data_IF_454549097162
#
_entry.id   IF_454549097162
#
_cell.length_a   1.000
_cell.length_b   1.000
_cell.length_c   1.000
_cell.angle_alpha   90.00
_cell.angle_beta   90.00
_cell.angle_gamma   90.00
#
_symmetry.space_group_name_H-M   'P 1'
#
loop_
_entity.id
_entity.type
_entity.pdbx_description
1 polymer ?
#
# COMPACT_ATOMS: atom_id res chain seq x y z
N UNK A 1 -13.48 8.98 30.01
CA UNK A 1 -11.91 8.33 29.54
C UNK A 1 -11.85 7.86 28.31
N UNK A 2 -11.28 8.53 27.18
CA UNK A 2 -11.34 7.94 25.75
C UNK A 2 -10.02 7.44 25.90
N UNK A 3 -10.37 6.32 25.43
CA UNK A 3 -9.30 5.05 25.30
C UNK A 3 -7.86 5.66 24.26
N UNK A 4 -6.85 5.84 25.14
CA UNK A 4 -5.45 6.55 24.74
C UNK A 4 -4.87 5.51 23.26
N UNK A 5 -5.27 4.24 23.00
CA UNK A 5 -4.69 3.43 21.96
C UNK A 5 -6.23 3.23 20.68
N UNK A 6 -6.55 3.86 21.22
CA UNK A 6 -7.96 3.48 19.82
C UNK A 6 -7.54 4.25 18.96
N UNK A 7 -7.50 3.05 17.52
CA UNK A 7 -6.97 3.49 16.30
C UNK A 7 -8.15 3.51 15.24
N UNK A 8 -8.40 4.09 14.40
CA UNK A 8 -9.54 4.09 13.48
C UNK A 8 -9.07 3.68 11.92
N UNK A 9 -9.38 3.23 11.23
CA UNK A 9 -9.12 2.86 9.57
C UNK A 9 -10.11 3.96 8.92
N UNK A 10 -9.37 4.41 7.43
CA UNK A 10 -10.23 5.22 6.90
C UNK A 10 -9.88 4.89 5.41
N UNK A 11 -10.77 4.95 4.21
CA UNK A 11 -9.79 5.28 3.12
C UNK A 11 -8.53 6.54 3.12
N UNK A 12 -7.86 6.18 2.50
CA UNK A 12 -6.49 6.80 1.96
C UNK A 12 -7.32 7.98 1.07
N UNK A 13 -7.53 9.62 0.96
CA UNK A 13 -7.62 10.52 -0.02
C UNK A 13 -6.57 10.36 -1.44
N UNK A 14 -6.83 10.69 -2.29
CA UNK A 14 -6.76 10.80 -3.36
C UNK A 14 -4.95 11.12 -3.38
N UNK A 15 -4.56 12.16 -2.48
CA UNK A 15 -3.22 13.00 -2.31
C UNK A 15 -2.69 11.60 -1.42
N UNK A 16 -3.47 11.25 -0.09
CA UNK A 16 -2.34 10.52 0.49
C UNK A 16 -2.00 8.95 -0.05
N UNK A 17 -2.90 8.49 -0.94
CA UNK A 17 -2.91 7.49 -1.27
C UNK A 17 -1.38 7.67 -2.69
N UNK A 18 -1.54 9.13 -3.33
CA UNK A 18 -0.25 9.22 -4.03
C UNK A 18 0.97 9.08 -3.31
N UNK A 19 1.13 9.89 -2.17
CA UNK A 19 2.12 9.52 -1.55
C UNK A 19 2.63 8.61 -0.80
N UNK A 20 1.60 7.71 -0.17
CA UNK A 20 1.73 6.23 -0.09
C UNK A 20 2.52 5.44 -1.22
N UNK A 21 1.47 5.51 -2.36
CA UNK A 21 2.11 4.51 -3.44
C UNK A 21 3.75 5.44 -3.57
N UNK A 22 4.28 6.87 -3.81
CA UNK A 22 5.89 7.19 -4.03
C UNK A 22 6.57 6.02 -2.87
N UNK A 23 5.96 6.32 -1.66
CA UNK A 23 6.88 5.66 -0.42
C UNK A 23 7.18 4.26 -0.67
N UNK A 24 5.65 3.70 -0.86
CA UNK A 24 5.84 1.99 -1.08
C UNK A 24 7.22 1.40 -2.08
N UNK A 25 7.16 2.41 -3.47
CA UNK A 25 7.72 2.38 -4.69
C UNK A 25 9.26 2.10 -4.21
N UNK A 26 9.64 2.84 -3.29
CA UNK A 26 11.14 3.13 -2.95
C UNK A 26 11.50 2.20 -1.90
N UNK A 27 10.43 1.83 -0.92
CA UNK A 27 10.55 0.96 0.58
C UNK A 27 10.64 -0.75 -0.78
N UNK A 28 9.61 -1.04 -1.50
CA UNK A 28 9.84 -2.14 -2.03
C UNK A 28 11.12 -2.45 -2.97
N UNK A 29 11.52 -1.25 -3.83
CA UNK A 29 12.59 -1.44 -4.33
C UNK A 29 13.63 -1.46 -3.93
N UNK A 30 14.11 -0.98 -2.41
CA UNK A 30 15.27 -0.85 -1.65
C UNK A 30 15.66 -2.83 -0.91
N UNK A 31 13.76 -2.80 -0.70
CA UNK A 31 13.95 -4.78 -0.35
C UNK A 31 14.38 -5.53 -1.56
N UNK A 32 13.92 -5.21 -2.87
CA UNK A 32 14.50 -6.10 -3.68
C UNK A 32 16.13 -5.82 -4.18
N UNK A 33 16.45 -4.70 -3.71
CA UNK A 33 17.97 -4.22 -3.90
C UNK A 33 18.81 -4.99 -2.89
N UNK A 34 18.47 -5.51 -1.73
CA UNK A 34 18.75 -5.81 -0.86
C UNK A 34 18.62 -7.23 -0.60
N UNK A 35 17.88 -8.10 -1.35
CA UNK A 35 17.57 -9.36 -1.49
C UNK A 35 17.71 -9.99 -3.12
N UNK A 36 17.82 -9.37 -3.63
CA UNK A 36 17.53 -9.46 -5.51
C UNK A 36 19.23 -9.32 -5.72
N UNK A 37 19.71 -8.61 -5.46
CA UNK A 37 20.81 -8.28 -5.80
C UNK A 37 21.02 -7.56 -7.72
N UNK A 38 19.85 -6.69 -7.52
CA UNK A 38 19.58 -5.34 -8.87
C UNK A 38 20.47 -4.49 -8.61
N UNK A 39 20.59 -3.28 -9.58
CA UNK A 39 20.74 -2.44 -9.43
C UNK A 39 19.66 -1.10 -8.73
N UNK A 40 19.83 -0.22 -8.70
CA UNK A 40 18.71 0.49 -7.76
C UNK A 40 18.26 1.21 -8.81
N UNK A 41 18.63 1.31 -10.25
CA UNK A 41 17.78 1.67 -10.91
C UNK A 41 16.71 0.34 -12.09
N UNK A 42 16.90 -0.33 -11.94
CA UNK A 42 16.18 -1.68 -12.19
C UNK A 42 15.05 -2.07 -10.88
N UNK A 43 15.82 -1.85 -9.95
CA UNK A 43 14.98 -2.49 -8.81
C UNK A 43 13.71 -1.30 -8.53
N UNK A 44 13.84 0.21 -9.10
CA UNK A 44 12.85 0.71 -8.96
C UNK A 44 11.68 0.73 -10.01
N UNK A 45 12.63 0.71 -11.16
CA UNK A 45 11.79 0.20 -12.44
C UNK A 45 10.91 -1.13 -12.26
N UNK A 46 11.35 -2.23 -12.13
CA UNK A 46 10.52 -3.23 -11.13
C UNK A 46 10.24 -3.38 -10.28
N UNK A 47 9.91 -2.91 -9.52
CA UNK A 47 8.99 -2.40 -8.55
C UNK A 47 7.98 -1.22 -8.74
N UNK A 48 7.63 -0.59 -10.22
CA UNK A 48 6.83 0.50 -10.24
C UNK A 48 5.84 -0.53 -11.40
N UNK A 49 6.61 -1.51 -12.30
CA UNK A 49 6.23 -2.62 -12.99
C UNK A 49 5.44 -3.39 -12.61
N UNK A 50 5.73 -4.21 -11.27
CA UNK A 50 4.77 -4.60 -10.88
C UNK A 50 3.94 -4.07 -10.10
N UNK A 51 3.99 -3.12 -9.65
CA UNK A 51 2.92 -2.60 -9.20
C UNK A 51 1.91 -1.99 -9.71
N UNK A 52 2.13 -1.71 -11.03
CA UNK A 52 1.14 -1.03 -11.87
C UNK A 52 0.11 -2.65 -12.90
N UNK A 53 1.12 -3.82 -12.43
CA UNK A 53 0.17 -4.73 -13.13
C UNK A 53 -0.36 -5.31 -12.35
N UNK A 54 -0.39 -5.54 -10.93
CA UNK A 54 -1.65 -5.72 -9.61
C UNK A 54 -2.22 -4.40 -9.62
N UNK A 55 -2.43 -3.08 -9.56
CA UNK A 55 -2.95 -2.21 -9.57
C UNK A 55 -3.17 -1.33 -11.34
N UNK A 56 -3.93 -2.27 -12.04
CA UNK A 56 -4.22 -1.25 -13.45
C UNK A 56 -5.42 -0.13 -13.62
N UNK A 57 -5.56 0.12 -12.74
CA UNK A 57 -6.43 1.07 -12.22
C UNK A 57 -6.19 1.98 -11.18
N UNK A 58 -5.10 2.03 -10.91
CA UNK A 58 -4.50 2.30 -9.50
C UNK A 58 -5.18 1.96 -8.58
N UNK A 59 -5.54 2.86 -7.06
CA UNK A 59 -6.31 2.94 -6.41
C UNK A 59 -7.68 2.35 -6.09
N UNK A 60 -8.15 2.51 -6.92
CA UNK A 60 -9.93 1.66 -7.54
C UNK A 60 -9.37 0.37 -8.09
N UNK A 61 -8.76 -0.06 -7.97
CA UNK A 61 -8.43 -1.44 -8.54
C UNK A 61 -9.31 -2.48 -7.52
N UNK A 62 -10.44 -2.97 -7.87
CA UNK A 62 -11.16 -3.81 -7.12
C UNK A 62 -10.82 -4.60 -6.34
N UNK A 63 -11.19 -5.22 -5.16
CA UNK A 63 -10.33 -5.53 -4.11
C UNK A 63 -9.61 -5.41 -3.43
N UNK A 64 -8.14 -4.17 -4.20
CA UNK A 64 -7.74 -3.87 -2.99
C UNK A 64 -8.14 -2.41 -2.57
N UNK A 65 -7.79 -2.44 -1.12
CA UNK A 65 -7.93 -1.37 -0.27
C UNK A 65 -6.69 -0.90 0.42
N UNK A 66 -6.74 0.47 0.14
CA UNK A 66 -5.79 1.36 0.62
C UNK A 66 -6.31 2.27 1.95
N UNK A 67 -5.73 2.16 3.06
CA UNK A 67 -6.44 2.39 4.08
C UNK A 67 -5.49 3.51 5.15
N UNK A 68 -5.66 4.54 5.84
CA UNK A 68 -4.79 5.23 6.47
C UNK A 68 -5.43 4.97 8.46
N UNK A 69 -4.21 4.66 8.99
CA UNK A 69 -4.29 4.43 10.56
C UNK A 69 -4.47 5.79 10.90
N UNK A 70 -5.69 6.08 11.65
CA UNK A 70 -5.97 7.28 12.21
C UNK A 70 -5.92 7.48 13.63
N UNK A 71 -5.09 8.29 14.46
CA UNK A 71 -4.92 8.16 15.84
C UNK A 71 -4.89 9.69 16.47
N UNK A 72 -6.20 10.13 16.87
CA UNK A 72 -6.57 11.41 17.21
C UNK A 72 -6.68 12.57 16.16
N UNK A 73 -7.46 11.97 15.54
CA UNK A 73 -7.40 12.96 14.17
C UNK A 73 -5.67 12.65 13.04
N UNK A 74 -5.11 12.56 13.23
CA UNK A 74 -3.77 12.25 12.87
C UNK A 74 -3.27 11.19 11.78
N UNK A 75 -3.21 11.36 10.48
CA UNK A 75 -2.55 10.28 9.90
C UNK A 75 -1.87 9.18 10.91
N UNK A 76 -0.96 8.57 11.32
CA UNK A 76 -0.40 7.58 11.92
C UNK A 76 0.54 6.63 10.89
N UNK A 77 -0.61 6.18 10.26
CA UNK A 77 0.30 4.91 9.37
C UNK A 77 -0.51 4.55 7.69
N UNK A 78 -0.43 3.96 7.03
CA UNK A 78 -1.07 3.35 5.82
C UNK A 78 -0.96 1.76 6.14
N UNK A 79 -2.44 0.89 5.37
CA UNK A 79 -2.40 -0.12 5.36
C UNK A 79 -3.13 -0.39 3.83
N UNK A 80 -2.66 -1.43 3.34
CA UNK A 80 -3.06 -1.70 1.74
C UNK A 80 -3.50 -3.52 2.58
N UNK A 81 -4.16 -3.48 1.74
CA UNK A 81 -4.96 -4.95 1.58
C UNK A 81 -5.15 -5.29 0.55
N UNK A 82 -5.32 -6.64 0.22
CA UNK A 82 -6.31 -7.13 -1.00
C UNK A 82 -7.48 -8.74 -0.47
N UNK A 83 -8.48 -8.13 -0.65
CA UNK A 83 -9.63 -9.05 -0.05
C UNK A 83 -9.73 -9.69 -1.34
N UNK A 84 -10.16 -11.16 -1.00
CA UNK A 84 -10.24 -12.24 -2.12
C UNK A 84 -11.35 -12.91 -1.72
N UNK A 85 -12.41 -12.92 -2.33
CA UNK A 85 -13.57 -13.94 -2.44
C UNK A 85 -12.62 -15.73 -2.76
N UNK A 86 -13.23 -16.02 -1.15
CA UNK A 86 -12.91 -17.31 -0.99
C UNK A 86 -14.59 -18.31 -1.62
N UNK A 87 -15.34 -17.52 -1.99
CA UNK A 87 -16.24 -18.33 -2.14
C UNK A 87 -16.19 -19.46 -3.03
N UNK A 88 -16.06 -20.81 -2.36
CA UNK A 88 -16.44 -22.03 -2.70
C UNK A 88 -15.11 -22.56 -4.31
N UNK A 89 -14.45 -23.24 -3.61
CA UNK A 89 -13.92 -24.85 -4.34
C UNK A 89 -15.13 -25.95 -3.79
N UNK A 90 -16.17 -25.82 -4.49
CA UNK A 90 -17.50 -26.99 -4.33
C UNK A 90 -17.17 -27.96 -5.59
#
# INVERSE_FOLDING_TARGET
MTDANRITLRPLTVTEYAAFRARSMQDYAEEMRANVGVTPEAALERARTQTDELLPVGQATPGHHFLGIVRDDQLVGDLWINLRDHLGAL
#
